data_IF_171039189841
#
_entry.id   IF_171039189841
#
_cell.length_a   1.000
_cell.length_b   1.000
_cell.length_c   1.000
_cell.angle_alpha   90.00
_cell.angle_beta   90.00
_cell.angle_gamma   90.00
#
_symmetry.space_group_name_H-M   'P 1'
#
loop_
_entity.id
_entity.type
_entity.pdbx_description
1 polymer ?
#
# COMPACT_ATOMS: atom_id res chain seq x y z
N UNK A 1 -0.80 0.07 10.16
CA UNK A 1 -0.38 1.42 10.26
C UNK A 1 1.25 0.54 9.84
N UNK A 2 1.77 1.18 8.60
CA UNK A 2 3.10 0.42 8.14
C UNK A 2 3.81 -0.95 8.59
N UNK A 3 2.70 -1.65 7.74
CA UNK A 3 2.57 -3.43 7.83
C UNK A 3 3.61 -4.27 7.58
N UNK A 4 4.65 -3.54 6.99
CA UNK A 4 6.20 -3.77 6.52
C UNK A 4 7.32 -2.95 6.89
N UNK A 5 7.27 -1.81 7.64
CA UNK A 5 7.86 -1.73 8.74
C UNK A 5 8.95 -3.01 9.20
N UNK A 6 10.19 -2.30 9.15
CA UNK A 6 11.64 -3.21 9.64
C UNK A 6 11.30 -4.92 9.16
N UNK A 7 10.62 -5.13 7.86
CA UNK A 7 10.22 -6.45 7.86
C UNK A 7 11.71 -6.57 6.44
N UNK A 8 12.03 -7.70 6.53
CA UNK A 8 13.20 -8.79 5.38
C UNK A 8 12.04 -8.42 3.97
N UNK A 9 12.52 -8.40 2.66
CA UNK A 9 11.91 -7.67 1.69
C UNK A 9 11.25 -9.32 1.30
N UNK A 10 11.42 -10.27 1.50
CA UNK A 10 10.28 -11.30 1.49
C UNK A 10 9.40 -11.57 2.12
N UNK A 11 9.39 -11.24 3.60
CA UNK A 11 8.33 -11.53 4.77
C UNK A 11 7.21 -10.34 4.27
N UNK A 12 7.80 -9.24 3.67
CA UNK A 12 6.90 -8.18 3.35
C UNK A 12 6.29 -8.14 2.04
N UNK A 13 6.46 -8.94 1.20
CA UNK A 13 5.83 -9.42 0.12
C UNK A 13 4.79 -10.45 0.81
N UNK A 14 4.78 -11.20 1.23
CA UNK A 14 3.96 -12.09 2.21
C UNK A 14 2.81 -11.75 2.85
N UNK A 15 3.16 -10.66 3.48
CA UNK A 15 2.51 -9.73 4.57
C UNK A 15 1.34 -8.99 3.42
N UNK A 16 1.71 -8.29 2.20
CA UNK A 16 0.77 -7.71 1.03
C UNK A 16 0.21 -8.93 0.45
N UNK A 17 0.43 -9.60 -0.12
CA UNK A 17 -0.20 -10.76 -0.43
C UNK A 17 -1.54 -11.87 0.29
N UNK A 18 -1.06 -11.17 1.65
CA UNK A 18 -1.82 -11.70 2.60
C UNK A 18 -3.25 -10.35 2.50
N UNK A 19 -2.62 -9.31 2.67
CA UNK A 19 -3.65 -7.94 2.57
C UNK A 19 -4.48 -7.54 1.48
N UNK A 20 -3.89 -8.29 0.05
CA UNK A 20 -4.52 -8.78 -0.94
C UNK A 20 -5.77 -9.52 -1.41
N UNK A 21 -5.31 -10.84 -0.62
CA UNK A 21 -6.12 -11.84 -0.48
C UNK A 21 -7.47 -11.29 0.72
N UNK A 22 -7.50 -10.72 1.83
CA UNK A 22 -8.09 -10.49 2.40
C UNK A 22 -9.12 -9.29 1.72
N UNK A 23 -8.71 -8.73 1.18
CA UNK A 23 -9.26 -7.31 0.45
C UNK A 23 -10.09 -7.98 -0.57
N UNK A 24 -9.49 -8.99 -1.35
CA UNK A 24 -10.30 -9.94 -2.45
C UNK A 24 -11.92 -10.65 -1.56
N UNK A 25 -11.53 -10.89 -0.29
CA UNK A 25 -12.93 -11.52 0.16
C UNK A 25 -14.12 -10.24 0.30
N UNK A 26 -13.65 -9.21 0.15
CA UNK A 26 -14.90 -7.78 0.11
C UNK A 26 -14.22 -7.16 1.16
N UNK A 27 -13.29 -7.36 2.14
CA UNK A 27 -12.88 -6.37 3.13
C UNK A 27 -11.95 -5.22 2.29
N UNK A 28 -12.84 -4.25 2.76
CA UNK A 28 -11.74 -3.19 2.67
C UNK A 28 -10.75 -2.76 3.59
N UNK A 29 -9.09 -2.77 2.76
CA UNK A 29 -8.26 -2.30 3.55
C UNK A 29 -7.36 -1.18 3.11
N UNK A 30 -6.74 -0.47 4.19
CA UNK A 30 -6.27 0.79 4.44
C UNK A 30 -4.73 0.40 4.99
N UNK A 31 -3.73 0.57 4.15
CA UNK A 31 -2.27 1.07 4.49
C UNK A 31 -1.91 2.16 4.43
N UNK A 32 -1.02 2.70 5.62
CA UNK A 32 0.20 3.32 5.26
C UNK A 32 1.60 2.94 4.83
N UNK A 33 2.11 3.23 4.53
CA UNK A 33 3.56 2.55 4.05
C UNK A 33 4.15 4.17 3.06
N UNK A 34 5.39 4.05 3.83
CA UNK A 34 6.29 4.67 3.03
C UNK A 34 7.49 4.15 1.63
N UNK A 35 7.26 2.37 1.74
CA UNK A 35 7.55 1.89 0.40
C UNK A 35 7.05 1.81 -0.77
N UNK A 36 7.88 2.48 -1.61
CA UNK A 36 7.45 2.64 -3.05
C UNK A 36 7.14 1.76 -3.59
N UNK A 37 8.07 0.40 -3.37
CA UNK A 37 8.03 -0.62 -4.55
C UNK A 37 6.82 -1.45 -3.99
N UNK A 38 6.28 -1.42 -3.35
CA UNK A 38 5.63 -2.04 -2.52
C UNK A 38 3.92 -1.66 -2.90
N UNK A 39 4.29 -0.49 -3.48
CA UNK A 39 2.46 0.39 -3.88
C UNK A 39 2.68 0.22 -5.14
N UNK A 40 3.83 0.52 -5.92
CA UNK A 40 3.81 0.35 -7.39
C UNK A 40 3.56 -1.07 -7.93
N UNK A 41 3.91 -2.16 -7.12
CA UNK A 41 3.51 -3.44 -7.25
C UNK A 41 2.01 -3.90 -7.13
N UNK A 42 1.64 -3.09 -6.21
CA UNK A 42 -0.03 -3.42 -6.03
C UNK A 42 -0.85 -2.67 -6.86
N UNK A 43 -0.79 -1.56 -7.63
CA UNK A 43 -1.36 -0.73 -8.38
C UNK A 43 -2.55 -0.50 -8.21
N UNK A 44 -3.13 -0.49 -6.98
CA UNK A 44 -4.36 -0.13 -6.10
C UNK A 44 -4.38 1.97 -6.20
N UNK A 45 -5.63 1.92 -5.52
CA UNK A 45 -5.76 3.27 -5.02
C UNK A 45 -4.56 3.45 -4.13
N UNK A 46 -4.10 5.05 -4.60
CA UNK A 46 -2.90 5.78 -4.33
C UNK A 46 -3.36 6.83 -3.33
N UNK A 47 -3.23 7.27 -2.15
CA UNK A 47 -3.48 8.56 -1.48
C UNK A 47 -2.69 9.05 -1.53
N UNK A 48 -1.99 10.39 -1.60
CA UNK A 48 -0.71 10.94 -1.00
C UNK A 48 -1.35 12.05 -0.08
N UNK A 49 -0.23 12.19 0.65
CA UNK A 49 -0.79 13.10 2.10
C UNK A 49 1.00 13.81 2.02
N UNK A 50 0.76 15.45 2.21
CA UNK A 50 2.11 16.41 2.41
C UNK A 50 1.37 17.62 3.21
N UNK A 51 2.53 17.70 4.23
CA UNK A 51 1.89 18.57 5.60
C UNK A 51 -0.09 18.67 5.91
N UNK A 52 -0.61 17.08 5.87
CA UNK A 52 -1.54 17.50 6.34
C UNK A 52 -2.69 17.29 5.23
N UNK A 53 -2.53 17.47 3.81
CA UNK A 53 -3.24 17.70 2.45
C UNK A 53 -3.36 16.69 2.03
N UNK A 54 -4.31 16.33 1.18
CA UNK A 54 -3.89 15.13 -0.23
C UNK A 54 -3.82 15.91 -1.19
N UNK A 55 -2.59 15.41 -1.73
CA UNK A 55 -1.56 15.93 -2.78
C UNK A 55 -1.96 15.41 -4.07
N UNK A 56 -2.39 13.61 -4.06
CA UNK A 56 -2.66 12.96 -4.66
C UNK A 56 -3.60 12.14 -4.37
N UNK A 57 -4.28 11.58 -5.14
CA UNK A 57 -5.68 10.20 -5.18
C UNK A 57 -5.90 9.69 -6.50
N UNK A 58 -5.31 8.73 -6.27
CA UNK A 58 -5.30 7.77 -8.15
C UNK A 58 -5.70 6.39 -8.04
N UNK A 59 -6.67 6.01 -8.67
CA UNK A 59 -7.13 4.59 -8.32
C UNK A 59 -6.56 3.34 -8.90
N UNK A 60 -5.64 3.43 -9.43
CA UNK A 60 -3.80 2.93 -10.27
C UNK A 60 -3.11 3.57 -10.05
N UNK A 61 -2.61 3.93 -9.05
CA UNK A 61 -1.08 5.22 -8.83
C UNK A 61 -0.09 4.32 -8.49
N UNK A 62 0.70 4.72 -9.35
CA UNK A 62 2.15 4.63 -9.74
C UNK A 62 3.23 5.39 -8.46
N UNK A 63 3.84 4.94 -7.80
CA UNK A 63 4.47 6.34 -7.22
C UNK A 63 5.43 7.01 -8.91
N UNK A 64 5.38 8.09 -8.69
CA UNK A 64 6.07 8.91 -9.58
C UNK A 64 7.07 9.54 -9.26
#
# INVERSE_FOLDING_TARGET
DEPTGNLDPATSVGIMRLLDRINRTGTTVLMATHDRSIVDTMRRRVIELDRGAIVRDQHRGVYE
#
